data_IF_155277128000
#
_entry.id   IF_155277128000
#
_cell.length_a   1.000
_cell.length_b   1.000
_cell.length_c   1.000
_cell.angle_alpha   90.00
_cell.angle_beta   90.00
_cell.angle_gamma   90.00
#
_symmetry.space_group_name_H-M   'P 1'
#
loop_
_entity.id
_entity.type
_entity.pdbx_description
1 polymer ?
#
# COMPACT_ATOMS: atom_id res chain seq x y z
N UNK A 1 15.09 24.11 -0.03
CA UNK A 1 13.79 23.66 0.21
C UNK A 1 12.34 24.52 0.23
N UNK A 2 11.42 24.08 -0.16
CA UNK A 2 10.13 24.90 -0.24
C UNK A 2 9.69 25.05 0.76
N UNK A 3 8.89 26.26 1.40
CA UNK A 3 8.03 26.69 2.47
C UNK A 3 6.72 26.55 2.28
N UNK A 4 5.62 25.96 2.83
CA UNK A 4 4.64 25.91 2.91
C UNK A 4 4.01 26.14 4.25
N UNK A 5 3.27 27.19 4.35
CA UNK A 5 2.17 27.76 5.64
C UNK A 5 1.36 26.61 5.48
N UNK A 6 0.60 26.08 6.62
CA UNK A 6 -0.15 25.57 6.82
C UNK A 6 -1.26 25.92 7.84
N UNK A 7 -2.66 25.84 7.80
CA UNK A 7 -3.19 26.35 9.10
C UNK A 7 -3.54 25.10 9.61
N UNK A 8 -3.45 24.85 10.97
CA UNK A 8 -3.16 23.91 12.15
C UNK A 8 -4.65 24.31 12.69
N UNK A 9 -5.47 23.01 12.88
CA UNK A 9 -6.93 23.54 13.76
C UNK A 9 -6.73 23.21 15.22
N UNK A 10 -7.30 24.12 16.66
CA UNK A 10 -6.74 23.39 17.96
C UNK A 10 -6.82 22.11 18.27
N UNK A 11 -7.55 21.04 17.77
CA UNK A 11 -7.55 19.75 17.79
C UNK A 11 -6.25 18.89 17.52
N UNK A 12 -5.80 19.55 16.26
CA UNK A 12 -4.44 18.83 15.94
C UNK A 12 -3.13 19.46 16.24
N UNK A 13 -3.47 20.86 17.00
CA UNK A 13 -1.94 21.43 17.52
C UNK A 13 -1.64 21.16 18.83
N UNK A 14 -2.71 20.58 19.66
CA UNK A 14 -2.20 20.53 20.93
C UNK A 14 -1.91 19.23 20.85
N UNK A 15 -2.28 18.43 20.72
CA UNK A 15 -2.19 16.88 20.39
C UNK A 15 -0.61 16.66 19.82
N UNK A 16 -0.46 17.36 18.73
CA UNK A 16 0.80 17.62 18.08
C UNK A 16 2.26 17.96 19.30
N UNK A 17 1.74 19.25 19.62
CA UNK A 17 2.97 19.32 20.67
C UNK A 17 2.84 18.68 22.13
N UNK A 18 2.05 17.80 22.33
CA UNK A 18 2.26 17.12 23.38
C UNK A 18 2.93 15.82 22.76
N UNK A 19 3.26 15.08 21.24
CA UNK A 19 3.81 14.37 20.78
C UNK A 19 5.25 14.73 20.55
N UNK A 20 5.11 16.52 20.17
CA UNK A 20 7.30 16.75 19.86
C UNK A 20 7.69 16.86 20.97
N UNK A 21 6.86 16.97 22.43
CA UNK A 21 7.68 16.74 23.66
C UNK A 21 7.87 15.47 24.23
N UNK A 22 7.17 14.49 23.52
CA UNK A 22 7.21 13.52 24.09
C UNK A 22 8.55 12.50 23.28
N UNK A 23 8.60 12.45 21.93
CA UNK A 23 9.24 12.53 21.10
C UNK A 23 10.95 12.87 20.90
N UNK A 24 10.75 14.01 22.06
CA UNK A 24 12.01 15.28 21.62
C UNK A 24 12.26 15.21 20.37
N UNK A 25 11.40 15.69 18.95
CA UNK A 25 11.06 16.17 18.23
C UNK A 25 10.89 17.26 17.81
N UNK A 26 10.91 18.46 16.84
CA UNK A 26 10.28 19.54 16.65
C UNK A 26 8.97 18.89 15.98
N UNK A 27 8.18 20.20 15.95
CA UNK A 27 6.54 19.61 15.18
C UNK A 27 7.05 20.14 13.59
N UNK A 28 7.69 20.63 12.74
CA UNK A 28 8.02 20.60 12.02
C UNK A 28 8.72 19.17 11.20
N UNK A 29 9.49 18.08 11.60
CA UNK A 29 9.82 17.27 11.60
C UNK A 29 9.03 15.99 11.67
N UNK A 30 7.93 16.21 12.81
CA UNK A 30 7.00 15.30 12.89
C UNK A 30 5.58 15.62 11.32
N UNK A 31 5.28 16.85 11.30
CA UNK A 31 4.57 16.83 10.27
C UNK A 31 5.24 16.68 8.79
N UNK A 32 6.48 16.98 8.55
CA UNK A 32 7.30 16.45 7.59
C UNK A 32 7.14 14.87 7.54
N UNK A 33 7.36 14.05 8.62
CA UNK A 33 6.80 12.66 8.62
C UNK A 33 5.97 12.19 8.45
N UNK A 34 4.73 13.08 8.92
CA UNK A 34 3.37 12.65 8.46
C UNK A 34 2.81 12.52 7.44
N UNK A 35 3.66 13.81 6.40
CA UNK A 35 3.41 14.02 5.19
C UNK A 35 3.63 12.81 4.21
N UNK A 36 5.33 12.20 4.68
CA UNK A 36 5.55 11.30 3.35
C UNK A 36 4.80 10.22 3.46
N UNK A 37 4.83 10.08 4.77
CA UNK A 37 4.01 7.99 5.06
C UNK A 37 2.53 8.78 4.45
N UNK A 38 1.87 9.85 4.38
CA UNK A 38 0.21 10.37 3.80
C UNK A 38 0.89 9.70 2.08
N UNK A 39 1.64 10.51 1.52
CA UNK A 39 2.42 10.47 0.71
C UNK A 39 2.66 8.89 0.07
N UNK A 40 3.00 8.32 0.70
CA UNK A 40 3.67 7.17 -0.01
C UNK A 40 2.05 6.13 0.36
N UNK A 41 1.31 6.38 1.15
CA UNK A 41 -0.01 5.34 1.75
C UNK A 41 -0.96 5.62 0.16
N UNK A 42 -0.66 6.88 -0.19
CA UNK A 42 -1.49 7.55 -1.11
C UNK A 42 -1.49 6.86 -2.88
N UNK A 43 0.03 7.06 -2.51
CA UNK A 43 0.48 6.14 -4.20
C UNK A 43 0.31 4.62 -4.21
N UNK A 44 0.82 3.95 -2.95
CA UNK A 44 0.46 2.53 -3.03
C UNK A 44 -1.10 2.61 -3.08
N UNK A 45 -1.99 2.96 -2.67
CA UNK A 45 -3.39 2.75 -2.99
C UNK A 45 -3.58 3.26 -4.70
N UNK A 46 -3.40 3.84 -4.88
CA UNK A 46 -3.29 4.49 -6.73
C UNK A 46 -2.58 3.39 -6.80
N UNK A 47 -1.56 2.46 -6.74
CA UNK A 47 -0.68 1.63 -7.56
C UNK A 47 -1.77 -0.07 -7.74
N UNK A 48 -1.96 0.09 -5.74
CA UNK A 48 -3.30 -1.41 -6.20
C UNK A 48 -4.53 -0.88 -7.05
N UNK A 49 -5.25 0.08 -7.24
CA UNK A 49 -6.15 0.91 -7.76
C UNK A 49 -5.89 0.28 -8.79
N UNK A 50 -4.74 0.41 -9.69
CA UNK A 50 -4.60 0.36 -11.24
C UNK A 50 -4.21 -1.07 -11.36
N UNK A 51 -3.72 -1.75 -10.51
CA UNK A 51 -3.72 -3.12 -10.68
C UNK A 51 -4.56 -4.05 -10.51
N UNK A 52 -5.67 -3.49 -9.86
CA UNK A 52 -7.13 -4.13 -9.94
C UNK A 52 -7.80 -3.98 -10.90
N UNK A 53 -7.92 -2.69 -11.43
CA UNK A 53 -8.65 -2.52 -12.91
C UNK A 53 -7.69 -3.14 -13.89
N UNK A 54 -6.42 -3.04 -14.17
CA UNK A 54 -5.87 -4.54 -15.09
C UNK A 54 -5.94 -5.63 -14.96
N UNK A 55 -6.40 -6.21 -13.96
CA UNK A 55 -7.07 -7.61 -13.87
C UNK A 55 -8.20 -7.64 -13.87
N UNK A 56 -9.10 -6.81 -13.59
CA UNK A 56 -10.68 -6.75 -13.97
C UNK A 56 -10.55 -6.89 -15.32
N UNK A 57 -9.59 -6.24 -16.08
CA UNK A 57 -10.15 -5.92 -17.67
C UNK A 57 -9.28 -7.62 -18.50
N UNK A 58 -8.43 -8.30 -17.76
CA UNK A 58 -7.88 -9.65 -18.01
C UNK A 58 -8.93 -10.87 -17.85
N UNK A 59 -9.46 -10.67 -16.50
CA UNK A 59 -10.90 -11.11 -16.41
C UNK A 59 -12.37 -11.44 -17.51
N UNK A 60 -12.69 -9.61 -17.89
CA UNK A 60 -13.31 -9.51 -18.89
C UNK A 60 -12.57 -10.00 -20.39
N UNK A 61 -11.79 -10.16 -20.44
CA UNK A 61 -10.81 -10.90 -21.57
C UNK A 61 -10.83 -12.23 -21.84
N UNK A 62 -11.52 -12.86 -20.43
CA UNK A 62 -11.20 -14.30 -20.55
C UNK A 62 -10.24 -14.92 -20.65
N UNK A 63 -8.95 -14.28 -19.65
CA UNK A 63 -8.05 -14.80 -19.40
C UNK A 63 -7.76 -15.16 -18.02
N UNK A 64 -8.59 -15.98 -17.67
CA UNK A 64 -8.77 -16.83 -16.33
C UNK A 64 -7.85 -18.47 -16.19
N UNK A 65 -7.90 -18.79 -15.33
CA UNK A 65 -7.35 -20.14 -14.76
C UNK A 65 -8.15 -20.77 -14.28
N UNK A 66 -8.19 -22.40 -14.79
CA UNK A 66 -8.82 -23.14 -13.90
C UNK A 66 -8.94 -23.39 -12.01
N UNK A 67 -9.69 -23.35 -11.25
CA UNK A 67 -9.62 -23.67 -9.78
C UNK A 67 -8.72 -25.06 -10.16
N UNK A 68 -9.07 -25.87 -10.61
CA UNK A 68 -8.66 -27.33 -10.54
C UNK A 68 -6.67 -27.17 -10.56
N UNK A 69 -6.52 -26.50 -11.92
CA UNK A 69 -5.07 -26.27 -12.17
C UNK A 69 -4.19 -25.71 -11.21
N UNK A 70 -4.62 -24.29 -10.81
CA UNK A 70 -4.51 -23.68 -9.25
C UNK A 70 -3.92 -24.78 -8.38
N UNK A 71 -5.25 -25.39 -7.73
CA UNK A 71 -5.31 -26.53 -6.90
C UNK A 71 -3.72 -27.38 -6.77
N UNK A 72 -3.97 -27.67 -7.85
CA UNK A 72 -2.90 -29.11 -8.41
C UNK A 72 -1.71 -28.33 -8.34
N UNK A 73 -1.21 -27.36 -8.65
CA UNK A 73 -0.25 -26.16 -8.81
C UNK A 73 0.59 -26.22 -6.93
N UNK A 74 -0.93 -25.81 -6.23
CA UNK A 74 -0.59 -25.04 -5.10
C UNK A 74 0.05 -26.30 -3.82
N UNK A 75 -1.14 -27.72 -4.13
CA UNK A 75 -0.52 -28.68 -3.78
C UNK A 75 0.76 -29.32 -3.91
N UNK A 76 1.25 -29.25 -5.29
CA UNK A 76 2.85 -29.87 -5.51
C UNK A 76 3.40 -29.20 -4.54
N UNK A 77 3.04 -27.74 -3.58
CA UNK A 77 4.43 -27.20 -2.98
C UNK A 77 4.47 -27.58 -1.69
N UNK A 78 6.23 -27.83 -1.41
CA UNK A 78 6.43 -28.22 -0.55
C UNK A 78 6.86 -30.24 -0.83
N UNK A 79 6.46 -30.56 -1.74
CA UNK A 79 6.69 -32.05 -2.40
C UNK A 79 8.31 -32.16 -3.29
N UNK A 80 8.26 -32.98 -3.63
CA UNK A 80 9.51 -33.23 -4.47
C UNK A 80 9.41 -32.86 -5.62
N UNK A 81 8.11 -32.60 -6.40
CA UNK A 81 7.23 -32.79 -7.39
C UNK A 81 6.58 -31.45 -8.02
N UNK A 82 7.27 -30.62 -7.61
CA UNK A 82 6.48 -28.85 -7.55
C UNK A 82 7.18 -28.92 -8.99
N UNK A 83 5.32 -28.93 -9.65
CA UNK A 83 4.68 -28.13 -10.60
C UNK A 83 5.03 -26.53 -11.27
N UNK A 84 5.56 -26.45 -12.18
CA UNK A 84 5.45 -25.09 -12.86
C UNK A 84 3.69 -24.16 -12.79
N UNK A 85 3.82 -23.01 -12.45
CA UNK A 85 2.29 -22.16 -12.47
C UNK A 85 1.62 -22.79 -13.65
N UNK A 86 0.45 -22.60 -13.18
CA UNK A 86 -0.31 -22.66 -14.29
C UNK A 86 -0.86 -21.26 -15.46
N UNK A 87 -1.14 -21.03 -16.44
CA UNK A 87 -1.20 -20.05 -17.09
C UNK A 87 -2.79 -19.71 -17.87
N UNK A 88 -2.97 -18.29 -18.26
CA UNK A 88 -4.13 -18.52 -18.88
C UNK A 88 -3.76 -17.14 -19.88
#
# INVERSE_FOLDING_TARGET
MGITSIRITDDVEKPLEALSKKLDRSKNYIINQAIKEYLARQSLEDSRWQDTLKALESMKAGKSIDETDVNAWLNSWGTKDRTSPPKS
#
